data_IF_194750396196
#
_entry.id   IF_194750396196
#
_cell.length_a   1.000
_cell.length_b   1.000
_cell.length_c   1.000
_cell.angle_alpha   90.00
_cell.angle_beta   90.00
_cell.angle_gamma   90.00
#
_symmetry.space_group_name_H-M   'P 1'
#
loop_
_entity.id
_entity.type
_entity.pdbx_description
1 polymer ?
#
# COMPACT_ATOMS: atom_id res chain seq x y z
N UNK A 1 -6.91 -12.90 -41.04
CA UNK A 1 -5.94 -12.59 -40.78
C UNK A 1 -4.67 -13.58 -40.27
N UNK A 2 -3.44 -13.54 -40.90
CA UNK A 2 -2.30 -14.63 -40.77
C UNK A 2 -1.84 -13.50 -39.07
N UNK A 3 -1.94 -14.61 -38.28
CA UNK A 3 -1.53 -13.99 -37.12
C UNK A 3 0.23 -14.49 -36.86
N UNK A 4 0.98 -13.96 -37.68
CA UNK A 4 2.51 -14.36 -37.90
C UNK A 4 2.83 -14.02 -36.31
N UNK A 5 3.36 -14.63 -35.31
CA UNK A 5 3.76 -14.45 -34.24
C UNK A 5 5.34 -13.04 -33.98
N UNK A 6 4.00 -12.56 -33.95
CA UNK A 6 5.42 -10.94 -33.36
C UNK A 6 7.16 -11.50 -32.81
N UNK A 7 8.14 -11.43 -33.36
CA UNK A 7 9.44 -11.61 -32.37
C UNK A 7 9.19 -11.16 -31.06
N UNK A 8 9.50 -11.76 -30.46
CA UNK A 8 10.08 -11.39 -28.90
C UNK A 8 10.53 -9.94 -28.82
N UNK A 9 10.14 -9.29 -27.84
CA UNK A 9 11.52 -8.41 -27.66
C UNK A 9 12.55 -9.01 -27.01
N UNK A 10 13.77 -9.12 -27.06
CA UNK A 10 15.10 -9.36 -26.51
C UNK A 10 15.75 -8.03 -26.29
N UNK A 11 15.57 -8.21 -24.74
CA UNK A 11 16.52 -7.11 -23.92
C UNK A 11 17.87 -7.74 -24.26
N UNK A 12 19.24 -6.91 -25.11
CA UNK A 12 20.49 -7.12 -25.28
C UNK A 12 21.15 -6.40 -24.16
N UNK A 13 20.65 -5.25 -23.74
CA UNK A 13 22.25 -4.88 -22.54
C UNK A 13 20.96 -3.69 -22.02
N UNK A 14 21.29 -3.04 -20.98
CA UNK A 14 20.87 -2.14 -20.33
C UNK A 14 20.37 -1.02 -20.91
N UNK A 15 21.17 -0.64 -21.87
CA UNK A 15 21.10 0.71 -22.97
C UNK A 15 19.80 0.22 -23.67
N UNK A 16 19.45 -0.83 -24.64
CA UNK A 16 18.31 -1.36 -24.92
C UNK A 16 16.89 -1.62 -23.95
N UNK A 17 17.07 -1.50 -22.86
CA UNK A 17 16.19 -2.24 -22.01
C UNK A 17 15.68 -0.56 -21.34
N UNK A 18 16.63 0.44 -21.13
CA UNK A 18 16.15 1.90 -21.03
C UNK A 18 15.50 2.68 -22.11
N UNK A 19 16.30 2.22 -23.90
CA UNK A 19 15.52 2.17 -24.78
C UNK A 19 13.81 2.11 -24.87
N UNK A 20 13.46 0.98 -25.11
CA UNK A 20 12.43 -0.01 -25.05
C UNK A 20 11.35 0.64 -23.82
N UNK A 21 11.91 0.66 -22.75
CA UNK A 21 11.29 1.23 -21.16
C UNK A 21 10.87 2.50 -21.97
N UNK A 22 11.45 3.64 -22.59
CA UNK A 22 11.07 4.87 -22.52
C UNK A 22 10.38 5.02 -23.48
N UNK A 23 9.86 4.16 -25.30
CA UNK A 23 9.07 3.84 -25.98
C UNK A 23 8.06 3.23 -25.04
N UNK A 24 8.08 2.63 -24.23
CA UNK A 24 6.91 1.86 -23.49
C UNK A 24 6.00 2.96 -22.47
N UNK A 25 6.41 4.16 -21.79
CA UNK A 25 6.34 5.08 -21.17
C UNK A 25 5.84 5.94 -22.40
N UNK A 26 6.43 6.46 -23.33
CA UNK A 26 5.78 7.64 -24.24
C UNK A 26 5.05 7.53 -25.21
N UNK A 27 4.43 5.47 -25.66
CA UNK A 27 3.30 4.98 -26.55
C UNK A 27 2.29 4.84 -25.12
N UNK A 28 2.57 4.23 -23.83
CA UNK A 28 1.08 4.43 -22.77
C UNK A 28 -0.01 4.36 -23.36
N UNK A 29 -0.45 3.18 -24.45
CA UNK A 29 -1.95 3.24 -25.28
C UNK A 29 -3.18 3.12 -23.45
N UNK A 30 -3.85 4.34 -23.90
CA UNK A 30 -4.74 4.33 -22.37
C UNK A 30 -4.43 4.81 -21.55
N UNK A 31 -3.16 5.40 -21.24
CA UNK A 31 -2.82 5.91 -20.11
C UNK A 31 -2.78 4.75 -18.45
N UNK A 32 -1.80 3.78 -19.63
CA UNK A 32 -2.33 2.36 -18.47
C UNK A 32 -1.09 2.08 -17.45
N UNK A 33 -0.06 3.05 -17.52
CA UNK A 33 1.25 2.91 -16.57
C UNK A 33 0.63 3.51 -15.42
N UNK A 34 -0.25 4.40 -15.53
CA UNK A 34 -0.52 4.50 -14.50
C UNK A 34 0.37 6.04 -13.15
N UNK A 35 1.34 6.06 -13.83
CA UNK A 35 2.68 6.91 -13.39
C UNK A 35 2.36 8.45 -13.36
N UNK A 36 1.06 9.14 -13.79
CA UNK A 36 1.12 10.38 -13.64
C UNK A 36 1.04 10.96 -12.09
N UNK A 37 2.14 12.41 -11.66
CA UNK A 37 2.43 12.59 -9.91
C UNK A 37 1.01 13.95 -10.43
N UNK A 38 0.60 13.90 -11.84
CA UNK A 38 -0.21 15.30 -11.42
C UNK A 38 -1.49 15.17 -10.92
N UNK A 39 -1.54 14.88 -9.53
CA UNK A 39 -2.99 14.72 -8.97
C UNK A 39 -3.40 15.95 -8.20
N UNK A 40 -3.05 17.05 -8.73
CA UNK A 40 -3.58 18.24 -7.96
C UNK A 40 -4.99 18.44 -8.00
N UNK A 41 -5.58 17.76 -9.14
CA UNK A 41 -7.53 18.15 -9.55
C UNK A 41 -7.99 16.94 -8.45
N UNK A 42 -7.05 15.62 -8.04
CA UNK A 42 -7.98 15.09 -7.40
C UNK A 42 -8.14 15.83 -6.05
N UNK A 43 -6.85 16.10 -5.66
CA UNK A 43 -7.12 16.96 -4.23
C UNK A 43 -7.34 18.00 -3.56
N UNK A 44 -7.55 19.28 -4.87
CA UNK A 44 -8.41 20.41 -4.85
C UNK A 44 -9.64 20.17 -4.92
N UNK A 45 -10.18 18.67 -4.95
CA UNK A 45 -11.99 18.59 -4.51
C UNK A 45 -12.17 17.99 -3.41
N UNK A 46 -11.17 18.07 -2.29
CA UNK A 46 -10.95 17.38 -1.13
C UNK A 46 -10.94 15.94 -1.14
N UNK A 47 -10.31 14.73 -2.72
CA UNK A 47 -10.20 13.84 -2.69
C UNK A 47 -8.96 13.12 -1.64
N UNK A 48 -9.02 12.04 -0.77
CA UNK A 48 -8.45 11.34 0.10
C UNK A 48 -7.49 10.09 -0.66
N UNK A 49 -6.45 9.65 -1.10
CA UNK A 49 -6.26 8.31 -1.15
C UNK A 49 -5.42 7.95 -0.09
N UNK A 50 -5.90 6.55 -0.09
CA UNK A 50 -4.59 5.88 1.10
C UNK A 50 -4.44 4.55 0.05
N UNK A 51 -3.61 3.83 0.05
CA UNK A 51 -2.42 3.03 -0.22
C UNK A 51 -2.07 2.27 0.16
N UNK A 52 -1.81 0.83 -0.06
CA UNK A 52 -0.95 -0.28 0.75
C UNK A 52 -0.29 -1.14 0.22
N UNK A 53 0.69 -1.40 0.84
CA UNK A 53 1.54 -2.47 -0.17
C UNK A 53 1.70 -4.02 0.72
N UNK A 54 1.73 -4.90 0.19
CA UNK A 54 2.12 -5.68 0.97
C UNK A 54 3.72 -5.96 0.98
N UNK A 55 4.86 -6.03 1.67
CA UNK A 55 6.14 -6.09 2.01
C UNK A 55 6.85 -7.41 1.30
N UNK A 56 5.85 -8.69 1.65
CA UNK A 56 6.30 -9.80 1.04
C UNK A 56 5.68 -9.92 -0.64
N UNK A 57 5.00 -9.19 -1.21
CA UNK A 57 4.60 -9.33 -2.46
C UNK A 57 5.30 -10.00 -3.25
N UNK A 58 5.00 -10.85 -4.16
CA UNK A 58 5.39 -12.11 -4.58
C UNK A 58 5.34 -11.95 -6.46
N UNK A 59 4.53 -11.13 -6.59
CA UNK A 59 4.14 -10.68 -7.83
C UNK A 59 4.29 -9.42 -7.73
N UNK A 60 3.98 -8.29 -7.37
CA UNK A 60 4.04 -6.94 -7.61
C UNK A 60 5.45 -6.62 -6.77
N UNK A 61 6.75 -5.81 -6.88
CA UNK A 61 7.27 -5.39 -6.07
C UNK A 61 7.01 -4.43 -5.33
N UNK A 62 7.22 -4.00 -3.78
CA UNK A 62 6.55 -3.21 -2.97
C UNK A 62 6.93 -1.88 -3.01
N UNK A 63 9.04 -1.71 -3.63
CA UNK A 63 9.43 -0.93 -4.33
C UNK A 63 8.98 -0.09 -5.45
N UNK A 64 8.05 -0.12 -5.93
CA UNK A 64 6.99 0.34 -7.40
C UNK A 64 6.25 1.11 -6.12
N UNK A 65 5.75 1.43 -5.22
CA UNK A 65 4.64 1.83 -4.28
C UNK A 65 5.61 2.84 -4.03
N UNK A 66 6.72 2.69 -3.12
CA UNK A 66 7.52 3.67 -2.73
C UNK A 66 8.14 4.47 -3.33
N UNK A 67 8.39 4.04 -4.12
CA UNK A 67 9.07 4.52 -5.74
C UNK A 67 7.86 5.80 -6.57
N UNK A 68 6.81 5.07 -6.21
CA UNK A 68 5.70 6.43 -6.98
C UNK A 68 5.18 7.60 -6.20
N UNK A 69 5.29 6.95 -4.66
CA UNK A 69 5.10 7.99 -3.64
C UNK A 69 6.19 9.14 -3.26
N UNK A 70 7.60 8.58 -3.77
CA UNK A 70 8.91 9.36 -3.59
C UNK A 70 8.83 10.56 -5.15
N UNK A 71 8.06 9.89 -6.28
CA UNK A 71 7.80 10.72 -6.95
C UNK A 71 7.26 11.76 -6.70
N UNK A 72 6.35 11.48 -6.44
CA UNK A 72 4.80 12.74 -5.67
C UNK A 72 5.69 13.41 -4.41
N UNK A 73 6.12 13.03 -3.48
CA UNK A 73 6.60 14.14 -3.06
C UNK A 73 7.62 15.19 -3.52
N UNK A 74 8.57 14.30 -4.15
CA UNK A 74 9.81 14.95 -5.39
C UNK A 74 8.45 16.86 -6.34
N UNK A 75 7.32 15.63 -6.67
CA UNK A 75 6.75 16.68 -7.99
C UNK A 75 6.04 17.73 -7.06
N UNK A 76 5.67 17.18 -5.76
CA UNK A 76 5.24 18.33 -4.74
C UNK A 76 6.43 18.83 -3.65
N UNK A 77 7.25 19.53 -4.07
CA UNK A 77 8.25 20.09 -3.55
C UNK A 77 8.60 19.20 -1.93
N UNK A 78 8.60 18.34 -1.79
CA UNK A 78 8.19 17.69 -0.05
C UNK A 78 7.16 18.08 0.36
N UNK A 79 6.70 18.89 -0.07
CA UNK A 79 5.74 19.41 0.78
C UNK A 79 4.83 18.40 1.79
N UNK A 80 4.59 19.26 3.23
CA UNK A 80 3.66 18.56 4.15
C UNK A 80 2.81 18.35 3.75
N UNK A 81 2.14 19.13 2.47
CA UNK A 81 0.98 19.15 1.95
C UNK A 81 0.31 17.65 1.09
N UNK A 82 1.36 16.73 0.79
CA UNK A 82 1.39 15.47 0.36
C UNK A 82 0.45 14.44 1.12
N UNK A 83 0.74 14.56 2.59
CA UNK A 83 0.42 13.92 3.62
C UNK A 83 -0.78 14.10 4.24
N UNK A 84 -1.44 15.67 3.41
CA UNK A 84 -2.50 15.70 4.11
C UNK A 84 -3.58 15.11 3.00
N UNK A 85 -3.18 14.64 1.91
CA UNK A 85 -3.91 13.74 0.68
C UNK A 85 -3.81 12.83 0.50
N UNK A 86 -2.44 11.95 0.45
CA UNK A 86 -1.65 10.66 -0.13
C UNK A 86 -1.05 10.03 1.07
N UNK A 87 -1.56 8.97 1.86
CA UNK A 87 -0.70 7.54 2.34
C UNK A 87 -1.07 6.91 2.07
N UNK A 88 1.26 5.83 2.23
CA UNK A 88 0.99 4.90 1.83
C UNK A 88 1.24 3.98 2.89
N UNK A 89 0.98 3.14 3.23
CA UNK A 89 1.17 1.91 4.45
C UNK A 89 1.65 0.69 3.52
N UNK A 90 3.10 0.47 3.97
CA UNK A 90 3.52 -0.85 3.97
C UNK A 90 2.96 -1.67 5.24
N UNK A 91 2.94 -3.24 4.18
CA UNK A 91 2.20 -4.29 5.18
C UNK A 91 3.23 -4.94 5.63
N UNK A 92 4.11 -5.44 6.50
CA UNK A 92 4.82 -6.16 6.74
C UNK A 92 4.30 -7.65 6.46
N UNK A 93 5.56 -8.46 5.81
CA UNK A 93 5.05 -9.67 5.65
C UNK A 93 3.62 -10.05 4.91
N UNK A 94 2.81 -8.95 4.96
CA UNK A 94 1.47 -9.62 3.81
C UNK A 94 2.08 -9.78 2.14
N UNK A 95 1.82 -10.50 1.61
CA UNK A 95 1.93 -11.39 0.08
C UNK A 95 1.24 -10.37 -0.59
N UNK A 96 0.83 -11.23 -1.42
CA UNK A 96 0.17 -9.99 -2.98
C UNK A 96 -1.17 -10.14 -2.46
N UNK A 97 -1.85 -8.21 -2.33
CA UNK A 97 -2.97 -7.96 -1.86
C UNK A 97 -3.05 -8.72 -0.29
N UNK A 98 -2.89 -9.86 -0.10
CA UNK A 98 -3.79 -10.51 1.06
C UNK A 98 -2.23 -11.86 1.80
N UNK A 99 -2.73 -12.36 2.46
CA UNK A 99 -1.83 -13.30 3.32
C UNK A 99 -0.68 -13.29 3.82
N UNK A 100 0.12 -14.43 3.80
CA UNK A 100 1.43 -14.10 4.79
C UNK A 100 1.92 -14.17 5.52
N UNK A 101 3.20 -14.41 5.81
CA UNK A 101 3.66 -14.10 7.54
C UNK A 101 3.17 -12.70 8.35
N UNK A 102 2.34 -11.71 7.65
CA UNK A 102 2.49 -10.15 8.64
C UNK A 102 1.05 -9.88 8.81
N UNK A 103 0.60 -9.40 9.72
CA UNK A 103 -0.56 -8.46 10.29
C UNK A 103 -1.42 -8.11 8.99
N UNK A 104 -2.14 -8.55 8.17
CA UNK A 104 -2.40 -8.50 7.13
C UNK A 104 -4.77 -8.55 7.43
N UNK A 105 -4.90 -8.32 8.52
CA UNK A 105 -6.39 -8.44 8.87
C UNK A 105 -6.30 -6.43 9.38
N UNK A 106 -6.35 -6.21 8.60
CA UNK A 106 -6.83 -4.27 9.24
C UNK A 106 -7.49 -3.88 7.92
N UNK A 107 -8.53 -4.35 7.78
CA UNK A 107 -9.83 -4.04 7.03
C UNK A 107 -9.44 -3.17 5.78
N UNK A 108 -8.81 -4.30 5.02
CA UNK A 108 -8.82 -3.80 3.58
C UNK A 108 -9.85 -3.79 2.56
N UNK A 109 -9.48 -3.39 1.23
CA UNK A 109 -10.61 -3.69 0.22
C UNK A 109 -10.40 -5.83 -0.18
N UNK A 110 -11.76 -6.12 -0.51
CA UNK A 110 -11.50 -7.85 -0.69
C UNK A 110 -11.40 -8.41 0.76
N UNK A 111 -12.07 -8.22 1.79
CA UNK A 111 -11.96 -8.87 2.65
C UNK A 111 -13.02 -10.03 2.70
N UNK A 112 -12.59 -11.16 3.52
CA UNK A 112 -13.52 -12.67 2.76
C UNK A 112 -13.90 -12.86 4.27
N UNK A 113 -15.00 -14.05 3.99
CA UNK A 113 -16.03 -14.16 5.08
C UNK A 113 -14.96 -15.34 6.31
N UNK A 114 -14.19 -15.80 5.92
CA UNK A 114 -13.32 -16.47 6.88
C UNK A 114 -12.22 -15.37 8.18
N UNK A 115 -12.39 -13.88 7.46
CA UNK A 115 -11.79 -13.50 8.29
C UNK A 115 -10.46 -12.60 7.53
N UNK A 116 -10.02 -13.33 6.61
CA UNK A 116 -8.97 -12.60 6.42
C UNK A 116 -9.33 -11.48 5.48
N UNK A 117 -8.14 -10.24 5.78
CA UNK A 117 -8.11 -9.12 5.68
C UNK A 117 -9.21 -8.67 6.62
N UNK A 118 -10.23 -9.23 7.10
CA UNK A 118 -10.85 -8.02 8.14
C UNK A 118 -9.66 -7.67 9.41
N UNK A 119 -10.32 -6.50 9.65
CA UNK A 119 -10.49 -5.72 10.86
C UNK A 119 -10.37 -6.74 12.17
N UNK A 120 -9.50 -6.16 13.18
CA UNK A 120 -9.55 -7.27 14.27
C UNK A 120 -10.70 -6.24 15.32
N UNK A 121 -11.10 -5.21 15.22
CA UNK A 121 -12.16 -4.38 15.60
C UNK A 121 -12.68 -3.59 14.45
N UNK A 122 -14.28 -3.34 14.71
CA UNK A 122 -14.94 -2.79 13.24
C UNK A 122 -14.81 -1.30 13.73
N UNK A 123 -13.76 -0.41 14.35
CA UNK A 123 -13.93 0.83 13.97
C UNK A 123 -12.38 1.56 13.01
N UNK A 124 -12.33 2.47 13.04
CA UNK A 124 -11.09 3.60 12.50
C UNK A 124 -10.01 3.95 12.69
N UNK A 125 -9.63 2.65 13.79
CA UNK A 125 -8.27 2.47 14.36
C UNK A 125 -7.34 1.10 13.95
N UNK A 126 -8.60 -0.09 13.63
CA UNK A 126 -8.07 -0.90 12.77
C UNK A 126 -8.68 -1.27 11.21
N UNK A 127 -9.33 -0.48 11.34
CA UNK A 127 -10.15 -0.61 9.36
C UNK A 127 -9.60 0.24 8.58
N UNK A 128 -8.80 -0.13 7.63
CA UNK A 128 -8.59 0.92 6.90
C UNK A 128 -9.95 1.86 5.65
N UNK A 129 -10.53 0.42 5.59
CA UNK A 129 -11.97 1.58 4.95
C UNK A 129 -12.91 2.33 5.73
N UNK A 130 -12.32 2.18 7.12
CA UNK A 130 -12.98 3.08 7.96
C UNK A 130 -12.10 4.27 8.52
N UNK A 131 -11.52 3.89 8.44
CA UNK A 131 -10.00 5.07 8.43
C UNK A 131 -10.07 5.97 7.15
N UNK A 132 -10.26 5.46 6.16
CA UNK A 132 -10.62 6.56 5.08
C UNK A 132 -11.80 6.97 5.02
N UNK A 133 -13.04 6.66 5.61
CA UNK A 133 -13.94 7.23 5.61
C UNK A 133 -14.11 8.39 6.71
N UNK A 134 -13.49 8.16 7.93
CA UNK A 134 -13.24 9.25 8.56
C UNK A 134 -12.29 10.57 8.36
N UNK A 135 -11.52 9.85 7.06
CA UNK A 135 -10.58 10.40 6.96
C UNK A 135 -11.17 11.83 5.46
N UNK A 136 -12.03 11.18 5.18
CA UNK A 136 -12.68 12.00 3.98
C UNK A 136 -13.70 12.90 4.79
N UNK A 137 -14.63 12.42 5.52
CA UNK A 137 -16.05 12.87 6.08
C UNK A 137 -15.80 13.47 7.34
N UNK A 138 -14.71 13.23 8.41
CA UNK A 138 -13.99 14.19 9.00
C UNK A 138 -12.87 14.93 9.60
N UNK A 139 -11.86 15.00 8.75
CA UNK A 139 -11.18 15.14 8.54
C UNK A 139 -9.81 14.92 8.81
N UNK A 140 -10.20 13.61 9.60
CA UNK A 140 -8.90 12.63 10.45
C UNK A 140 -7.98 11.65 10.01
N UNK A 141 -7.02 12.33 9.38
CA UNK A 141 -6.00 11.20 9.03
C UNK A 141 -5.86 10.12 9.77
N UNK A 142 -5.57 8.62 9.51
CA UNK A 142 -4.67 8.10 10.09
C UNK A 142 -3.53 7.55 10.26
N UNK A 143 -2.90 8.07 11.83
CA UNK A 143 -1.64 8.36 11.83
C UNK A 143 -0.81 7.02 12.21
N UNK A 144 -1.65 6.03 11.99
CA UNK A 144 -1.41 4.90 12.43
C UNK A 144 -3.00 3.65 11.53
N UNK A 145 -2.55 2.59 11.81
CA UNK A 145 -3.36 1.42 11.96
C UNK A 145 -3.04 0.19 12.52
N UNK A 146 -4.15 -0.15 13.53
CA UNK A 146 -4.09 -1.32 14.09
C UNK A 146 -4.30 -2.91 13.30
N UNK A 147 -3.21 -3.69 13.22
CA UNK A 147 -3.49 -4.81 12.15
C UNK A 147 -3.31 -5.75 13.42
N UNK A 148 -4.13 -6.89 13.25
CA UNK A 148 -3.92 -8.29 13.48
C UNK A 148 -2.91 -9.61 11.78
N UNK A 149 -2.61 -10.46 12.76
CA UNK A 149 -2.12 -11.63 12.64
C UNK A 149 -3.11 -13.25 13.04
N UNK A 150 -4.44 -13.35 12.10
CA UNK A 150 -4.52 -14.21 12.59
C UNK A 150 -4.01 -15.63 12.93
N UNK A 151 -4.93 -16.58 13.59
CA UNK A 151 -4.02 -18.08 14.00
C UNK A 151 -4.13 -18.77 12.36
N UNK A 152 -3.84 -19.10 11.66
CA UNK A 152 -4.16 -20.06 10.50
C UNK A 152 -4.99 -19.15 9.18
N UNK A 153 -4.68 -17.61 9.26
CA UNK A 153 -5.66 -16.44 8.43
C UNK A 153 -6.99 -17.19 9.04
N UNK A 154 -7.48 -17.55 9.70
CA UNK A 154 -8.81 -17.62 10.01
C UNK A 154 -8.97 -16.76 11.11
N UNK A 155 -9.96 -15.85 10.93
CA UNK A 155 -10.69 -14.67 12.39
C UNK A 155 -10.99 -15.74 13.70
N UNK A 156 -11.79 -16.26 13.46
CA UNK A 156 -12.42 -17.32 14.50
C UNK A 156 -11.51 -18.19 15.24
N UNK A 157 -10.04 -18.40 14.92
CA UNK A 157 -9.01 -18.99 15.80
C UNK A 157 -8.27 -18.02 16.52
N UNK A 158 -8.24 -16.78 16.67
CA UNK A 158 -7.92 -15.91 17.35
C UNK A 158 -6.86 -14.69 16.64
N UNK A 159 -6.37 -14.20 17.68
CA UNK A 159 -5.38 -13.57 17.23
C UNK A 159 -3.70 -14.27 17.36
N UNK A 160 -3.10 -14.14 16.58
CA UNK A 160 -1.84 -14.53 16.87
C UNK A 160 -0.82 -13.55 17.04
N UNK A 161 -0.58 -12.18 16.67
CA UNK A 161 -0.35 -11.24 17.15
C UNK A 161 -0.66 -9.66 16.44
N UNK A 162 -0.59 -8.80 16.86
CA UNK A 162 -0.86 -7.20 16.16
C UNK A 162 0.41 -6.39 16.11
N UNK A 163 0.27 -5.53 15.11
CA UNK A 163 1.46 -4.77 14.72
C UNK A 163 0.79 -3.06 14.03
N UNK A 164 1.58 -2.30 14.66
CA UNK A 164 1.09 -0.99 13.90
C UNK A 164 1.59 -1.24 12.54
N UNK A 165 0.53 -0.34 11.44
CA UNK A 165 0.99 0.03 9.93
C UNK A 165 1.45 1.53 10.06
N UNK A 166 2.15 1.84 9.96
CA UNK A 166 2.61 3.43 10.10
C UNK A 166 2.34 3.79 8.06
N UNK A 167 2.18 5.49 8.42
CA UNK A 167 2.03 6.12 7.01
C UNK A 167 4.00 6.07 6.94
N UNK A 168 4.17 5.69 5.71
CA UNK A 168 5.43 5.59 5.61
C UNK A 168 6.17 7.47 4.61
N UNK A 169 7.05 7.58 5.17
CA UNK A 169 8.38 6.97 5.14
C UNK A 169 8.84 5.99 6.81
N UNK A 170 7.47 6.47 7.79
CA UNK A 170 7.69 6.00 9.13
C UNK A 170 7.83 4.15 9.04
N UNK A 171 8.28 3.55 10.07
CA UNK A 171 7.85 2.46 10.17
C UNK A 171 7.44 1.99 11.39
N UNK A 172 7.13 0.59 11.81
CA UNK A 172 6.44 0.49 13.34
C UNK A 172 7.55 -0.32 14.22
N UNK A 173 8.57 0.75 14.85
CA UNK A 173 9.54 -0.02 15.82
C UNK A 173 9.15 0.27 17.09
N UNK A 174 10.11 -1.27 17.29
CA UNK A 174 9.49 -1.94 18.47
C UNK A 174 10.30 -0.87 19.56
N UNK A 175 9.39 -0.92 20.76
CA UNK A 175 10.11 -0.27 21.59
C UNK A 175 10.72 -0.64 22.83
N UNK A 176 8.99 -1.53 23.65
CA UNK A 176 9.57 -2.08 25.14
C UNK A 176 8.14 -3.13 24.78
N UNK A 177 8.23 -4.06 25.44
CA UNK A 177 6.99 -5.12 26.36
C UNK A 177 6.89 -6.27 25.51
N UNK A 178 6.02 -6.79 24.90
CA UNK A 178 5.10 -7.84 24.65
C UNK A 178 5.48 -7.55 23.06
N UNK A 179 6.74 -8.25 22.33
CA UNK A 179 6.71 -8.26 20.96
C UNK A 179 5.20 -8.86 19.98
N UNK A 180 4.11 -9.47 20.87
CA UNK A 180 3.42 -9.85 20.17
C UNK A 180 1.99 -8.71 19.85
N UNK A 181 2.26 -7.82 20.77
CA UNK A 181 1.59 -6.53 21.14
C UNK A 181 1.90 -5.84 20.33
N UNK A 182 0.82 -4.31 19.13
CA UNK A 182 1.19 -3.38 18.75
C UNK A 182 1.08 -2.40 19.56
N UNK A 183 1.20 -2.39 20.70
CA UNK A 183 1.13 -1.06 21.74
C UNK A 183 3.37 -1.42 21.89
N UNK A 184 3.22 -2.28 21.90
CA UNK A 184 4.86 -2.19 21.84
C UNK A 184 5.63 -2.00 21.13
N UNK A 185 5.17 -1.26 20.27
CA UNK A 185 5.31 -0.51 18.70
C UNK A 185 5.32 1.14 18.85
N UNK A 186 5.91 1.69 17.86
CA UNK A 186 5.59 3.41 17.62
C UNK A 186 6.23 3.44 16.23
N UNK A 187 5.28 4.40 15.75
CA UNK A 187 5.58 4.92 14.19
C UNK A 187 6.35 5.89 14.15
N UNK A 188 7.68 5.78 13.93
CA UNK A 188 8.88 6.52 13.62
C UNK A 188 9.49 6.64 12.14
#
# INVERSE_FOLDING_TARGET
>A
MNGGARPALVVKNETELERITAIGDETDPGQGNAVNPHLTPFFQRGGKLMAYHGSADMNIPSGSSTHYYERLQTYYNSSSDLRNYYRLFLVPGMGHCEGGNGADGFGRPQQQSNGQGQSLVFDAEHDAILALMRWVENGTAPDQIISAKYVDNDKSQGVEFTRLLCPYPQEGKYLSGNVNNSTSYICE
#
